data_IF_338882737968
#
_entry.id   IF_338882737968
#
_cell.length_a   1.000
_cell.length_b   1.000
_cell.length_c   1.000
_cell.angle_alpha   90.00
_cell.angle_beta   90.00
_cell.angle_gamma   90.00
#
_symmetry.space_group_name_H-M   'P 1'
#
loop_
_entity.id
_entity.type
_entity.pdbx_description
1 polymer ?
#
# COMPACT_ATOMS: atom_id res chain seq x y z
N UNK A 1 -14.16 -6.95 27.55
CA UNK A 1 -13.46 -8.14 28.30
C UNK A 1 -12.42 -8.16 27.04
N UNK A 2 -11.43 -7.95 28.06
CA UNK A 2 -9.79 -8.00 26.72
C UNK A 2 -9.87 -9.82 25.96
N UNK A 3 -9.49 -9.57 25.22
CA UNK A 3 -9.55 -11.21 24.44
C UNK A 3 -8.23 -11.53 24.92
N UNK A 4 -8.09 -12.56 25.62
CA UNK A 4 -7.05 -13.25 25.48
C UNK A 4 -5.96 -13.54 24.19
N UNK A 5 -4.94 -13.60 24.08
CA UNK A 5 -4.66 -14.32 22.54
C UNK A 5 -4.84 -15.58 22.47
N UNK A 6 -5.21 -16.21 21.77
CA UNK A 6 -4.85 -17.58 20.92
C UNK A 6 -3.63 -18.23 21.30
N UNK A 7 -3.57 -19.32 22.58
CA UNK A 7 -2.28 -19.91 22.51
C UNK A 7 -2.74 -20.99 21.67
N UNK A 8 -2.35 -21.43 20.84
CA UNK A 8 -1.40 -22.51 20.07
C UNK A 8 -0.85 -22.28 19.02
N UNK A 9 0.63 -21.87 19.61
CA UNK A 9 1.45 -22.55 18.90
C UNK A 9 3.02 -21.83 19.32
N UNK A 10 3.58 -23.11 19.96
CA UNK A 10 4.56 -22.47 21.00
C UNK A 10 5.63 -22.19 20.03
N UNK A 11 6.09 -20.85 19.99
CA UNK A 11 7.12 -20.08 19.34
C UNK A 11 8.41 -20.79 19.85
N UNK A 12 8.94 -21.64 19.22
CA UNK A 12 10.63 -21.68 20.18
C UNK A 12 10.79 -20.47 19.69
N UNK A 13 11.81 -19.73 20.67
CA UNK A 13 12.32 -18.75 21.22
C UNK A 13 12.98 -17.80 19.85
N UNK A 14 12.36 -16.92 19.40
CA UNK A 14 12.34 -16.53 18.33
C UNK A 14 14.01 -16.16 18.15
N UNK A 15 14.80 -17.06 17.98
CA UNK A 15 16.07 -15.91 17.76
C UNK A 15 16.45 -15.70 16.52
N UNK A 16 16.24 -14.27 15.88
CA UNK A 16 16.41 -13.65 15.23
C UNK A 16 17.21 -12.89 15.09
N UNK A 17 18.07 -12.70 13.55
CA UNK A 17 19.40 -11.69 13.68
C UNK A 17 18.91 -10.29 13.56
N UNK A 18 17.66 -10.72 12.97
CA UNK A 18 17.20 -8.98 12.61
C UNK A 18 15.79 -8.62 12.82
N UNK A 19 15.12 -7.32 12.70
CA UNK A 19 13.79 -7.08 12.62
C UNK A 19 13.27 -6.10 11.47
N UNK A 20 12.52 -6.41 10.74
CA UNK A 20 11.94 -5.75 9.03
C UNK A 20 10.82 -5.48 9.29
N UNK A 21 10.30 -4.53 9.00
CA UNK A 21 9.33 -3.41 9.20
C UNK A 21 8.36 -3.23 7.98
N UNK A 22 7.24 -3.58 7.69
CA UNK A 22 6.44 -2.32 6.62
C UNK A 22 6.18 -1.52 7.33
N UNK A 23 6.14 0.15 6.66
CA UNK A 23 5.51 1.14 7.43
C UNK A 23 3.72 1.30 7.26
N UNK A 24 3.19 0.89 5.86
CA UNK A 24 1.73 1.26 6.35
C UNK A 24 1.12 0.28 6.87
N UNK A 25 0.06 0.53 7.36
CA UNK A 25 -0.54 -0.25 8.61
C UNK A 25 0.05 -0.50 9.40
N UNK A 26 1.62 -1.01 9.78
CA UNK A 26 2.51 -1.00 10.56
C UNK A 26 2.36 -0.28 11.29
N UNK A 27 3.70 0.73 11.22
CA UNK A 27 4.58 1.36 11.72
C UNK A 27 3.16 2.94 12.05
N UNK A 28 2.67 3.38 10.81
CA UNK A 28 1.83 4.26 10.65
C UNK A 28 0.90 4.26 9.68
N UNK A 29 -0.54 4.44 10.49
CA UNK A 29 -2.10 4.06 9.75
C UNK A 29 -1.99 5.50 8.94
N UNK A 30 -2.23 4.97 7.94
CA UNK A 30 -1.92 5.47 6.51
C UNK A 30 -3.49 5.67 5.43
N UNK A 31 -4.67 4.94 6.40
CA UNK A 31 -5.79 4.81 5.41
C UNK A 31 -6.57 6.11 5.50
N UNK A 32 -6.23 7.58 6.02
CA UNK A 32 -6.86 8.58 5.58
C UNK A 32 -6.28 9.45 4.73
N UNK A 33 -4.63 9.61 4.60
CA UNK A 33 -4.28 9.75 3.86
C UNK A 33 -4.40 9.28 2.75
N UNK A 34 -3.98 8.04 2.12
CA UNK A 34 -4.02 7.07 1.09
C UNK A 34 -5.75 7.32 0.61
N UNK A 35 -6.58 7.16 1.37
CA UNK A 35 -8.06 6.67 0.88
C UNK A 35 -8.80 8.18 0.32
N UNK A 36 -8.04 9.09 0.75
CA UNK A 36 -8.23 10.82 0.73
C UNK A 36 -7.75 10.77 -1.13
N UNK A 37 -6.37 10.51 -1.00
CA UNK A 37 -5.24 10.76 -1.98
C UNK A 37 -5.98 10.22 -3.62
N UNK A 38 -6.58 9.05 -3.36
CA UNK A 38 -7.34 8.35 -4.08
C UNK A 38 -8.86 8.76 -4.93
N UNK A 39 -9.56 9.30 -3.50
CA UNK A 39 -10.96 9.88 -3.61
C UNK A 39 -10.76 11.73 -4.48
N UNK A 40 -9.90 12.32 -3.98
CA UNK A 40 -9.81 13.76 -4.64
C UNK A 40 -8.88 13.87 -6.04
N UNK A 41 -7.65 13.03 -6.31
CA UNK A 41 -7.72 12.23 -7.61
C UNK A 41 -8.33 12.27 -8.49
N UNK A 42 -9.40 10.91 -8.30
CA UNK A 42 -10.30 10.34 -9.12
C UNK A 42 -11.42 12.13 -8.97
N UNK A 43 -11.69 12.61 -8.25
CA UNK A 43 -12.76 13.63 -8.21
C UNK A 43 -11.84 14.54 -9.42
N UNK A 44 -10.56 15.38 -9.18
CA UNK A 44 -9.65 16.35 -10.09
C UNK A 44 -9.85 16.07 -11.58
N UNK A 45 -9.15 14.39 -11.54
CA UNK A 45 -8.97 14.51 -12.55
C UNK A 45 -9.93 14.24 -13.25
N UNK A 46 -11.62 13.88 -13.11
CA UNK A 46 -12.67 13.82 -13.98
C UNK A 46 -13.26 14.99 -13.95
N UNK A 47 -12.77 15.98 -13.22
CA UNK A 47 -13.28 17.33 -12.69
C UNK A 47 -12.61 17.83 -14.20
N UNK A 48 -11.27 18.17 -14.48
CA UNK A 48 -10.62 18.26 -15.69
C UNK A 48 -11.05 17.86 -16.98
N UNK A 49 -10.73 16.47 -16.75
CA UNK A 49 -11.41 16.18 -18.13
C UNK A 49 -12.82 16.25 -18.81
N UNK A 50 -14.04 16.19 -18.08
CA UNK A 50 -15.22 16.15 -18.06
C UNK A 50 -15.84 18.01 -17.40
N UNK A 51 -15.33 18.47 -17.11
CA UNK A 51 -16.03 19.55 -16.64
C UNK A 51 -16.79 19.71 -15.69
N UNK A 52 -17.40 18.71 -15.41
CA UNK A 52 -18.50 18.39 -14.28
C UNK A 52 -17.98 18.45 -12.79
N UNK A 53 -18.30 18.84 -12.22
CA UNK A 53 -18.64 19.28 -10.43
C UNK A 53 -19.83 18.28 -10.03
N UNK A 54 -19.64 18.26 -8.59
CA UNK A 54 -20.23 17.61 -7.71
C UNK A 54 -19.92 15.79 -7.91
N UNK A 55 -18.39 15.92 -7.54
CA UNK A 55 -18.17 13.84 -7.90
C UNK A 55 -18.27 13.52 -6.25
N UNK A 56 -18.25 14.57 -5.37
CA UNK A 56 -18.35 14.66 -3.85
C UNK A 56 -18.42 12.82 -3.48
N UNK A 57 -18.09 12.21 -2.91
CA UNK A 57 -18.93 10.74 -2.59
C UNK A 57 -18.55 9.51 -3.86
N UNK A 58 -18.04 9.31 -4.95
CA UNK A 58 -17.84 9.12 -6.07
C UNK A 58 -16.91 7.73 -5.48
N UNK A 59 -16.13 7.80 -5.07
CA UNK A 59 -14.73 7.47 -4.40
C UNK A 59 -15.10 7.11 -3.06
N UNK A 60 -15.88 5.98 -2.56
CA UNK A 60 -15.59 5.32 -0.77
C UNK A 60 -14.64 4.66 -0.52
N UNK A 61 -14.48 4.20 0.51
CA UNK A 61 -13.67 3.64 1.19
C UNK A 61 -14.16 1.77 0.78
N UNK A 62 -15.56 1.79 0.56
CA UNK A 62 -15.80 0.33 0.04
C UNK A 62 -15.67 0.05 -1.36
N UNK A 63 -15.40 1.10 -2.08
CA UNK A 63 -15.22 1.00 -3.33
C UNK A 63 -13.09 0.61 -3.51
N UNK A 64 -12.45 1.36 -2.93
CA UNK A 64 -10.98 1.09 -2.63
C UNK A 64 -10.77 0.15 -2.61
N UNK A 65 -11.30 -1.04 -1.05
CA UNK A 65 -11.58 -2.00 -1.21
C UNK A 65 -12.02 -3.15 -1.85
N UNK A 66 -12.57 -2.92 -2.57
CA UNK A 66 -13.40 -3.75 -3.34
C UNK A 66 -12.07 -4.06 -4.70
N UNK A 67 -11.04 -3.00 -4.89
CA UNK A 67 -9.85 -3.26 -6.00
C UNK A 67 -9.06 -4.34 -4.90
N UNK A 68 -8.19 -2.84 -3.95
CA UNK A 68 -7.29 -3.90 -3.22
C UNK A 68 -7.74 -4.99 -2.96
N UNK A 69 -8.82 -5.83 -2.32
CA UNK A 69 -9.19 -7.25 -2.23
C UNK A 69 -8.97 -8.07 -3.58
N UNK A 70 -8.75 -8.13 -5.12
CA UNK A 70 -8.61 -8.69 -5.78
C UNK A 70 -6.88 -9.37 -6.31
N UNK A 71 -6.08 -8.08 -5.09
CA UNK A 71 -4.42 -8.74 -5.13
C UNK A 71 -3.74 -7.98 -6.05
N UNK A 72 -4.36 -6.97 -7.09
CA UNK A 72 -3.84 -6.61 -8.24
C UNK A 72 -3.55 -4.87 -8.64
N UNK A 73 -4.04 -4.73 -6.93
CA UNK A 73 -4.34 -2.88 -7.08
C UNK A 73 -3.45 -2.52 -5.60
N UNK A 74 -2.10 -2.82 -5.36
CA UNK A 74 -1.60 -2.67 -4.06
C UNK A 74 -0.72 -1.00 -4.35
N UNK A 75 -0.59 -0.31 -5.56
CA UNK A 75 -0.75 0.59 -5.58
C UNK A 75 -1.99 1.72 -5.79
N UNK A 76 -1.93 3.01 -5.44
CA UNK A 76 -2.91 3.64 -5.05
C UNK A 76 -2.78 4.77 -6.09
N UNK A 77 -2.01 4.47 -6.83
CA UNK A 77 -2.06 5.44 -8.24
C UNK A 77 -3.08 4.60 -9.80
N UNK A 78 -2.72 3.33 -9.33
CA UNK A 78 -3.12 1.78 -10.26
C UNK A 78 -4.77 2.13 -9.85
N UNK A 79 -4.74 2.11 -8.41
CA UNK A 79 -6.73 1.95 -7.71
C UNK A 79 -7.37 3.61 -8.53
N UNK A 80 -6.50 4.45 -8.18
CA UNK A 80 -7.06 5.89 -8.89
C UNK A 80 -7.25 5.51 -10.73
N UNK A 81 -6.23 5.38 -11.16
CA UNK A 81 -6.63 4.80 -12.86
C UNK A 81 -7.61 4.23 -13.08
N UNK A 82 -7.70 3.32 -12.45
CA UNK A 82 -8.70 2.27 -12.93
C UNK A 82 -10.04 3.37 -12.47
N UNK A 83 -10.79 3.42 -11.56
CA UNK A 83 -11.19 3.92 -10.92
C UNK A 83 -11.70 5.14 -12.40
N UNK A 84 -10.89 6.30 -12.16
CA UNK A 84 -10.99 6.90 -13.77
C UNK A 84 -11.25 6.70 -14.53
N UNK A 85 -10.89 5.42 -14.92
CA UNK A 85 -11.06 4.55 -16.56
C UNK A 85 -12.78 3.84 -16.37
N UNK A 86 -13.26 3.36 -15.81
CA UNK A 86 -14.38 2.76 -15.26
C UNK A 86 -15.29 4.00 -15.44
N UNK A 87 -15.11 5.07 -14.21
CA UNK A 87 -15.93 6.34 -14.32
C UNK A 87 -16.33 7.11 -15.56
N UNK A 88 -15.22 7.38 -16.44
CA UNK A 88 -15.11 8.04 -17.85
C UNK A 88 -16.00 6.95 -18.98
N UNK A 89 -15.30 5.90 -18.76
CA UNK A 89 -16.59 4.55 -19.46
C UNK A 89 -17.66 4.33 -19.73
N UNK A 90 -18.39 4.80 -18.39
CA UNK A 90 -19.76 4.56 -18.07
C UNK A 90 -20.82 4.65 -19.04
N UNK A 91 -21.26 4.44 -19.52
CA UNK A 91 -22.46 4.31 -20.35
C UNK A 91 -23.91 5.24 -20.14
N UNK A 92 -23.80 5.21 -18.47
CA UNK A 92 -24.89 5.69 -17.73
C UNK A 92 -24.43 7.72 -17.68
N UNK A 93 -23.49 7.73 -18.53
CA UNK A 93 -22.27 9.20 -18.14
C UNK A 93 -23.87 10.29 -18.05
N UNK A 94 -24.92 10.40 -18.94
CA UNK A 94 -25.62 11.51 -19.54
C UNK A 94 -26.87 11.88 -18.44
N UNK A 95 -26.56 10.80 -17.24
CA UNK A 95 -27.72 11.43 -16.08
C UNK A 95 -27.22 12.17 -14.94
N UNK A 96 -25.79 11.98 -15.14
CA UNK A 96 -24.71 12.64 -13.32
C UNK A 96 -25.27 12.09 -12.23
N UNK A 97 -25.74 10.54 -12.32
CA UNK A 97 -26.51 9.75 -11.33
C UNK A 97 -24.88 9.07 -10.47
N UNK A 98 -24.46 10.21 -9.36
CA UNK A 98 -23.50 8.89 -8.86
C UNK A 98 -23.65 7.72 -8.19
N UNK A 99 -24.78 6.88 -7.77
CA UNK A 99 -25.20 6.04 -7.40
C UNK A 99 -24.95 5.10 -8.51
N UNK A 100 -25.54 5.42 -9.57
CA UNK A 100 -25.37 4.93 -10.88
C UNK A 100 -23.81 4.20 -10.82
N UNK A 101 -22.93 5.25 -11.40
CA UNK A 101 -21.59 5.43 -11.46
C UNK A 101 -20.72 4.16 -10.35
N UNK A 102 -21.17 4.88 -9.18
CA UNK A 102 -20.78 3.75 -8.17
C UNK A 102 -20.62 2.29 -8.03
N UNK A 103 -21.96 2.35 -9.00
CA UNK A 103 -22.75 0.62 -9.11
C UNK A 103 -22.00 -0.36 -10.32
N UNK A 104 -21.66 0.93 -11.25
CA UNK A 104 -20.87 0.50 -12.30
C UNK A 104 -19.21 0.52 -11.74
N UNK A 105 -18.74 1.64 -11.45
CA UNK A 105 -17.40 0.90 -10.70
C UNK A 105 -17.36 -0.17 -10.04
N UNK A 106 -18.22 -0.45 -9.05
CA UNK A 106 -18.43 -1.72 -8.37
C UNK A 106 -18.76 -3.32 -8.74
N UNK A 107 -19.09 -3.00 -10.38
CA UNK A 107 -19.37 -3.55 -11.19
C UNK A 107 -17.86 -4.26 -11.77
N UNK A 108 -17.22 -3.35 -12.12
CA UNK A 108 -15.95 -3.52 -12.13
C UNK A 108 -14.97 -4.25 -11.35
N UNK A 109 -14.93 -3.37 -10.22
CA UNK A 109 -13.80 -3.93 -9.59
C UNK A 109 -14.34 -5.54 -9.27
N UNK A 110 -15.59 -5.78 -9.10
CA UNK A 110 -15.95 -7.17 -9.06
C UNK A 110 -15.15 -8.48 -10.22
N UNK A 111 -15.19 -7.57 -11.60
CA UNK A 111 -14.55 -8.78 -12.71
C UNK A 111 -12.94 -8.09 -12.56
N UNK A 112 -12.54 -7.54 -11.59
CA UNK A 112 -10.84 -7.27 -11.91
C UNK A 112 -10.72 -8.55 -10.66
N UNK A 113 -8.72 -8.48 -11.34
CA UNK A 113 -8.23 -9.91 -10.84
C UNK A 113 -6.89 -9.44 -9.99
N UNK A 114 -5.74 -10.06 -10.03
CA UNK A 114 -4.97 -9.91 -9.73
C UNK A 114 -3.60 -9.70 -11.45
N UNK A 115 -4.27 -9.41 -12.18
CA UNK A 115 -3.65 -8.57 -13.28
C UNK A 115 -3.91 -7.22 -13.35
N UNK A 116 -4.25 -6.57 -12.14
CA UNK A 116 -4.33 -5.55 -11.65
C UNK A 116 -4.82 -4.88 -12.90
N UNK A 117 -4.14 -3.62 -13.51
CA UNK A 117 -4.73 -2.60 -14.59
C UNK A 117 -4.74 -3.21 -15.84
N UNK A 118 -4.41 -4.62 -16.11
CA UNK A 118 -4.47 -5.00 -17.15
C UNK A 118 -5.84 -6.08 -17.12
N UNK A 119 -6.07 -6.69 -16.33
CA UNK A 119 -7.65 -6.70 -16.16
C UNK A 119 -8.96 -6.22 -16.10
N UNK A 120 -8.41 -4.84 -15.90
CA UNK A 120 -9.65 -4.19 -15.81
C UNK A 120 -9.88 -3.69 -17.08
N UNK A 121 -8.19 -3.02 -18.29
CA UNK A 121 -8.71 -2.45 -19.31
C UNK A 121 -9.12 -3.51 -20.34
N UNK A 122 -8.41 -4.70 -20.18
CA UNK A 122 -9.28 -6.17 -21.08
C UNK A 122 -10.67 -5.88 -21.01
N UNK A 123 -11.37 -6.10 -19.67
CA UNK A 123 -12.07 -6.20 -19.36
C UNK A 123 -13.63 -4.87 -19.89
N UNK A 124 -13.12 -3.87 -19.83
CA UNK A 124 -13.61 -2.96 -20.59
C UNK A 124 -13.28 -2.94 -21.91
N UNK A 125 -12.46 -2.87 -22.91
CA UNK A 125 -12.01 -3.15 -24.03
C UNK A 125 -13.04 -4.42 -24.72
N UNK A 126 -13.52 -5.82 -24.42
CA UNK A 126 -14.11 -6.69 -24.40
C UNK A 126 -15.35 -6.84 -24.39
N UNK A 127 -15.86 -5.63 -23.70
CA UNK A 127 -17.13 -5.61 -23.84
C UNK A 127 -18.02 -5.69 -24.17
N UNK A 128 -18.91 -6.19 -25.46
CA UNK A 128 -19.58 -5.69 -26.61
C UNK A 128 -20.98 -4.57 -26.37
N UNK A 129 -20.96 -4.87 -24.99
CA UNK A 129 -22.21 -4.89 -24.13
C UNK A 129 -22.03 -2.95 -24.26
N UNK A 130 -21.24 -2.34 -23.95
CA UNK A 130 -20.45 -1.42 -24.12
C UNK A 130 -19.52 -0.90 -25.24
N UNK A 131 -20.32 0.25 -26.27
CA UNK A 131 -19.53 0.15 -27.45
C UNK A 131 -18.66 1.13 -27.48
N UNK A 132 -17.53 0.92 -26.57
CA UNK A 132 -16.18 2.33 -26.21
C UNK A 132 -15.09 1.59 -26.59
N UNK A 133 -14.64 1.02 -27.73
CA UNK A 133 -13.28 0.60 -27.56
C UNK A 133 -12.60 1.81 -28.38
N UNK A 134 -13.08 2.33 -29.19
CA UNK A 134 -12.78 4.06 -29.55
C UNK A 134 -12.30 4.65 -28.72
N UNK A 135 -13.00 5.20 -26.81
CA UNK A 135 -12.64 5.65 -26.55
C UNK A 135 -11.63 5.36 -25.09
N UNK A 136 -11.87 3.80 -24.74
CA UNK A 136 -10.78 3.70 -24.17
C UNK A 136 -9.19 3.86 -24.27
N UNK A 137 -8.83 3.75 -25.57
CA UNK A 137 -7.52 3.86 -25.80
C UNK A 137 -7.68 5.33 -25.69
N UNK A 138 -8.36 6.74 -26.22
CA UNK A 138 -8.43 7.80 -26.26
C UNK A 138 -7.94 8.26 -24.29
N UNK A 139 -8.68 7.43 -23.54
CA UNK A 139 -9.02 7.51 -22.16
C UNK A 139 -7.35 7.65 -21.79
N UNK A 140 -6.75 6.41 -21.79
CA UNK A 140 -5.31 5.70 -21.44
C UNK A 140 -4.61 6.91 -22.34
N UNK A 141 -4.53 6.98 -23.30
CA UNK A 141 -4.02 8.20 -24.46
C UNK A 141 -3.63 9.80 -23.20
N UNK A 142 -4.99 10.34 -22.49
CA UNK A 142 -5.16 10.96 -22.38
C UNK A 142 -4.88 11.17 -20.30
N UNK A 143 -4.61 10.37 -20.03
CA UNK A 143 -4.54 9.70 -18.30
C UNK A 143 -3.03 9.57 -18.59
N UNK A 144 -2.16 8.95 -19.94
CA UNK A 144 -0.33 8.70 -19.79
C UNK A 144 -0.21 7.68 -18.72
N UNK A 145 -1.31 7.03 -18.42
CA UNK A 145 -0.28 5.87 -17.04
C UNK A 145 -0.92 4.35 -18.26
N UNK A 146 0.25 3.56 -17.43
CA UNK A 146 1.14 4.08 -16.40
C UNK A 146 1.89 4.83 -17.40
N UNK A 147 2.72 5.72 -16.35
CA UNK A 147 3.79 6.40 -16.56
C UNK A 147 4.75 7.35 -15.20
N UNK A 148 5.75 7.97 -15.70
CA UNK A 148 6.30 8.72 -14.74
C UNK A 148 5.67 9.99 -14.40
N UNK A 149 5.68 10.24 -13.15
CA UNK A 149 5.28 11.56 -12.44
C UNK A 149 5.95 12.75 -13.26
N UNK A 150 5.39 13.85 -13.46
CA UNK A 150 5.77 14.98 -15.16
C UNK A 150 5.37 14.57 -16.39
N UNK A 151 4.95 13.61 -16.42
CA UNK A 151 4.76 12.92 -17.73
C UNK A 151 3.02 12.67 -18.08
N UNK A 152 2.72 11.57 -17.03
CA UNK A 152 1.61 10.64 -16.81
C UNK A 152 0.80 11.92 -16.01
N UNK A 153 -0.12 12.55 -16.60
CA UNK A 153 -1.47 13.23 -15.93
C UNK A 153 -1.39 12.43 -14.95
N UNK A 154 -1.96 11.66 -14.60
CA UNK A 154 -2.63 11.02 -13.77
C UNK A 154 -1.93 10.43 -12.51
N UNK A 155 -0.63 10.26 -12.26
CA UNK A 155 0.84 9.71 -11.53
C UNK A 155 0.93 11.16 -10.90
N UNK A 156 1.19 12.40 -11.70
CA UNK A 156 1.65 13.99 -11.31
C UNK A 156 0.11 14.40 -10.58
N UNK A 157 -0.93 13.80 -11.10
CA UNK A 157 -2.24 14.82 -9.92
C UNK A 157 -2.33 14.15 -8.55
N UNK A 158 -2.01 12.65 -8.80
CA UNK A 158 -2.09 11.85 -7.55
C UNK A 158 -0.86 12.41 -6.64
N UNK A 159 0.54 12.16 -7.14
CA UNK A 159 1.40 12.48 -6.04
C UNK A 159 1.79 14.25 -5.71
N UNK A 160 1.36 15.13 -6.77
CA UNK A 160 1.05 16.41 -5.72
C UNK A 160 -0.14 16.51 -5.02
N UNK A 161 -1.00 15.87 -5.00
CA UNK A 161 -2.28 15.43 -4.20
C UNK A 161 -1.48 15.28 -2.66
N UNK A 162 -1.16 14.09 -2.82
CA UNK A 162 -0.67 13.40 -1.47
C UNK A 162 1.05 14.22 -1.25
N UNK A 163 1.97 14.56 -2.14
CA UNK A 163 2.94 15.03 -1.41
C UNK A 163 2.77 16.92 -0.97
N UNK A 164 1.62 17.69 -1.31
CA UNK A 164 1.50 18.93 -1.60
C UNK A 164 2.57 19.71 -2.07
N UNK A 165 2.89 20.93 -2.28
CA UNK A 165 3.73 21.51 -3.18
C UNK A 165 5.39 21.02 -2.80
N UNK A 166 5.36 21.55 -1.48
CA UNK A 166 6.65 21.33 -0.80
C UNK A 166 7.46 20.32 -0.66
N UNK A 167 7.04 18.91 -0.46
CA UNK A 167 7.52 17.67 -0.95
C UNK A 167 7.23 17.02 -2.10
N UNK A 168 6.50 17.55 -2.94
CA UNK A 168 6.59 17.17 -4.15
C UNK A 168 7.86 17.78 -5.20
N UNK A 169 7.87 19.29 -4.94
CA UNK A 169 9.60 19.99 -5.30
C UNK A 169 10.44 19.32 -5.04
N UNK A 170 10.39 18.25 -3.64
CA UNK A 170 11.38 18.21 -2.50
C UNK A 170 11.69 16.69 -3.58
N UNK A 171 10.71 16.01 -4.00
CA UNK A 171 10.75 14.72 -4.31
C UNK A 171 11.62 14.54 -6.03
N UNK A 172 10.95 15.32 -6.44
CA UNK A 172 11.11 15.39 -7.97
C UNK A 172 11.89 16.29 -8.90
N UNK A 173 12.19 17.42 -8.00
CA UNK A 173 13.01 18.27 -8.30
C UNK A 173 12.22 19.53 -9.16
N UNK A 174 11.28 19.14 -9.60
CA UNK A 174 9.85 20.86 -10.08
C UNK A 174 9.29 21.12 -9.24
N UNK A 175 8.39 22.42 -9.98
CA UNK A 175 7.32 22.64 -9.27
C UNK A 175 6.04 21.82 -9.80
N UNK A 176 4.78 22.05 -8.86
CA UNK A 176 3.29 21.07 -8.98
C UNK A 176 3.23 22.21 -10.06
N UNK A 177 1.89 21.15 -10.80
CA UNK A 177 1.23 22.00 -12.00
C UNK A 177 -0.25 22.03 -11.69
N UNK A 178 -0.45 20.96 -11.07
CA UNK A 178 -2.19 20.81 -10.58
C UNK A 178 -2.74 20.87 -9.19
N UNK A 179 -1.62 20.90 -8.30
CA UNK A 179 -2.56 20.99 -7.25
C UNK A 179 -1.27 21.65 -6.03
N UNK A 180 -2.02 22.53 -5.20
CA UNK A 180 -1.02 23.70 -4.72
C UNK A 180 -1.78 23.75 -3.13
N UNK A 181 -2.78 22.85 -2.41
CA UNK A 181 -3.35 22.61 -1.58
C UNK A 181 -2.66 22.05 -0.50
N UNK A 182 -3.06 22.10 1.01
CA UNK A 182 -2.08 21.15 1.99
C UNK A 182 -2.26 19.46 1.41
N UNK A 183 -0.57 18.92 1.97
CA UNK A 183 -0.79 17.68 1.45
C UNK A 183 -1.08 16.57 2.27
N UNK A 184 -1.73 15.61 1.44
CA UNK A 184 -2.27 14.54 2.60
C UNK A 184 -1.70 13.60 3.05
N UNK A 185 -0.81 13.68 2.77
CA UNK A 185 0.37 12.91 4.07
C UNK A 185 0.14 13.16 5.47
N UNK A 186 0.02 14.19 5.48
CA UNK A 186 -0.24 15.18 6.75
C UNK A 186 -1.23 14.31 7.67
N UNK A 187 -2.24 13.53 6.96
CA UNK A 187 -3.25 12.98 7.36
C UNK A 187 -2.91 11.28 8.06
N UNK A 188 -1.60 11.14 7.83
CA UNK A 188 -0.89 9.47 8.47
C UNK A 188 -0.73 9.70 9.71
N UNK A 189 -1.28 9.04 10.41
CA UNK A 189 -0.93 8.41 11.82
C UNK A 189 -0.01 7.65 12.61
N UNK A 190 0.86 8.48 13.46
CA UNK A 190 2.09 7.26 13.70
C UNK A 190 0.92 6.65 14.72
N UNK A 191 1.36 5.20 14.48
CA UNK A 191 1.25 3.98 15.75
C UNK A 191 2.14 3.64 16.49
N UNK A 192 3.18 3.24 16.09
CA UNK A 192 4.79 3.06 16.75
C UNK A 192 4.36 4.02 17.30
N UNK A 193 4.97 3.48 19.33
CA UNK A 193 6.26 4.74 20.31
C UNK A 193 7.40 4.26 20.03
N UNK A 194 7.69 5.56 20.32
CA UNK A 194 9.24 5.36 20.69
C UNK A 194 9.89 5.04 21.21
N UNK A 195 8.97 3.93 22.89
CA UNK A 195 9.13 3.28 23.59
C UNK A 195 8.97 1.68 22.86
N UNK A 196 8.49 1.60 22.30
CA UNK A 196 8.53 0.17 21.71
C UNK A 196 9.63 0.26 20.69
N UNK A 197 9.99 0.86 19.71
CA UNK A 197 11.09 0.92 18.79
C UNK A 197 12.44 0.60 19.43
N UNK A 198 12.76 1.62 20.20
CA UNK A 198 13.96 1.81 21.10
C UNK A 198 14.01 0.35 21.90
N UNK A 199 12.83 -0.34 22.74
CA UNK A 199 12.92 -1.67 23.00
C UNK A 199 13.10 -3.17 21.72
N UNK A 200 13.02 -2.80 20.91
CA UNK A 200 12.83 -3.73 19.66
C UNK A 200 14.14 -3.15 19.38
N UNK A 201 14.45 -2.36 18.92
CA UNK A 201 16.28 -1.59 18.80
C UNK A 201 17.14 -2.20 19.74
N UNK A 202 16.81 -2.14 20.92
CA UNK A 202 18.43 -2.93 21.56
C UNK A 202 18.02 -4.55 21.72
N UNK A 203 16.84 -5.04 21.59
CA UNK A 203 16.52 -6.47 21.70
C UNK A 203 17.49 -7.35 20.15
N UNK A 204 17.66 -5.96 19.13
CA UNK A 204 17.84 -7.07 17.99
C UNK A 204 19.65 -5.84 17.96
N UNK A 205 20.53 -5.32 18.90
CA UNK A 205 21.40 -4.35 18.82
C UNK A 205 21.46 -3.17 17.69
N UNK A 206 20.35 -2.75 17.36
CA UNK A 206 20.08 -2.00 16.16
C UNK A 206 19.94 -2.58 14.80
N UNK A 207 20.15 -4.37 14.60
CA UNK A 207 19.55 -4.23 13.62
C UNK A 207 17.72 -4.48 13.27
N UNK A 208 17.59 -3.53 12.97
CA UNK A 208 16.28 -3.42 12.57
C UNK A 208 16.04 -2.32 11.37
N UNK A 209 15.44 -2.70 10.50
CA UNK A 209 15.24 -1.76 9.57
C UNK A 209 14.07 -1.92 8.20
N UNK A 210 13.59 -0.97 6.96
CA UNK A 210 12.17 -0.52 7.07
C UNK A 210 12.34 -1.52 5.78
N UNK A 211 11.28 -2.26 5.03
CA UNK A 211 10.97 -2.54 4.25
C UNK A 211 9.64 -2.26 3.49
N UNK A 212 9.54 -1.60 2.81
CA UNK A 212 8.18 -0.85 2.46
C UNK A 212 7.97 -0.91 1.41
N UNK A 213 6.43 -0.38 0.73
CA UNK A 213 6.19 -0.23 -0.44
C UNK A 213 6.29 1.10 -1.16
N UNK A 214 6.53 2.04 0.31
CA UNK A 214 6.54 3.47 0.31
C UNK A 214 7.87 4.26 -0.07
N UNK A 215 8.59 5.33 -0.34
CA UNK A 215 9.23 6.04 -0.47
C UNK A 215 10.33 6.33 0.70
N UNK A 216 11.33 6.54 0.40
CA UNK A 216 11.92 6.92 1.68
C UNK A 216 11.48 8.45 2.38
N UNK A 217 11.10 9.50 1.41
CA UNK A 217 10.87 10.79 1.76
C UNK A 217 9.37 10.38 2.49
N UNK A 218 8.55 9.90 1.97
CA UNK A 218 7.66 9.79 2.61
C UNK A 218 7.68 9.33 3.70
N UNK A 219 7.94 8.06 4.00
CA UNK A 219 8.83 7.47 5.76
C UNK A 219 9.08 8.34 6.17
N UNK A 220 10.09 9.12 6.12
CA UNK A 220 11.01 10.03 6.69
C UNK A 220 10.01 11.08 7.40
N UNK A 221 9.15 11.56 6.36
CA UNK A 221 7.91 12.46 6.61
C UNK A 221 6.96 12.01 7.70
N UNK A 222 6.57 10.75 7.85
CA UNK A 222 5.54 10.45 8.73
C UNK A 222 5.62 10.08 9.73
N UNK A 223 7.21 8.93 9.72
CA UNK A 223 8.19 8.90 11.12
C UNK A 223 8.55 9.74 11.64
N UNK A 224 9.27 10.99 11.40
CA UNK A 224 10.27 11.85 12.41
C UNK A 224 11.11 11.75 12.41
N UNK A 225 11.58 12.00 13.75
CA UNK A 225 13.04 11.71 14.46
C UNK A 225 12.40 10.33 14.60
N UNK A 226 11.79 9.02 14.64
CA UNK A 226 11.65 7.54 15.00
C UNK A 226 12.39 7.29 14.04
N UNK A 227 12.17 7.97 12.40
CA UNK A 227 12.72 7.45 11.12
C UNK A 227 14.70 6.58 11.35
N UNK A 228 15.14 7.74 12.09
CA UNK A 228 16.59 7.72 12.74
C UNK A 228 16.92 6.50 13.59
N UNK A 229 16.00 5.78 14.37
CA UNK A 229 16.30 4.69 15.21
C UNK A 229 16.87 3.22 14.07
N UNK A 230 16.39 3.29 12.63
CA UNK A 230 16.25 2.28 12.12
C UNK A 230 17.54 1.92 11.68
N UNK A 231 18.21 0.70 10.80
CA UNK A 231 19.34 1.06 9.71
C UNK A 231 19.17 1.62 8.50
N UNK A 232 19.37 2.59 8.24
CA UNK A 232 18.60 3.02 6.59
C UNK A 232 19.60 2.74 5.87
N UNK A 233 20.74 2.13 6.23
CA UNK A 233 21.53 1.54 5.01
C UNK A 233 20.94 0.08 4.39
N UNK A 234 20.17 -0.57 5.81
CA UNK A 234 19.57 -1.80 5.17
C UNK A 234 17.98 -1.71 4.75
N UNK A 235 17.49 -0.40 4.91
CA UNK A 235 16.02 -0.11 4.98
C UNK A 235 15.91 -0.02 3.40
N UNK A 236 14.70 -0.78 2.69
CA UNK A 236 14.68 -0.63 1.11
C UNK A 236 13.10 -0.22 1.08
N UNK A 237 13.02 0.86 0.11
CA UNK A 237 11.62 1.58 -0.13
C UNK A 237 11.41 1.56 -1.79
N UNK A 238 10.10 0.65 -1.98
CA UNK A 238 10.26 -0.04 -3.21
C UNK A 238 9.49 0.98 -4.11
N UNK A 239 9.18 2.13 -3.95
CA UNK A 239 8.05 2.99 -4.68
C UNK A 239 9.94 4.21 -5.20
N UNK A 240 11.13 3.46 -4.57
CA UNK A 240 12.58 4.53 -5.15
C UNK A 240 12.86 3.41 -5.64
N UNK A 241 12.78 2.46 -6.00
CA UNK A 241 13.43 1.19 -6.98
C UNK A 241 12.74 0.36 -8.29
N UNK A 242 13.18 -0.17 -8.92
CA UNK A 242 12.31 -0.42 -10.21
C UNK A 242 11.10 -1.28 -10.02
N UNK A 243 9.79 -0.47 -10.24
CA UNK A 243 8.55 -1.50 -10.34
C UNK A 243 8.55 -3.09 -10.06
N UNK A 244 9.89 -4.15 -10.98
CA UNK A 244 10.05 -5.05 -11.37
C UNK A 244 10.17 -6.06 -9.95
N UNK A 245 10.77 -4.88 -8.64
CA UNK A 245 10.64 -5.47 -7.24
C UNK A 245 10.08 -5.03 -6.25
N UNK A 246 8.75 -4.56 -6.85
CA UNK A 246 7.74 -4.39 -5.86
C UNK A 246 7.17 -5.74 -5.39
N UNK A 247 6.40 -5.80 -4.05
CA UNK A 247 5.47 -6.51 -3.48
C UNK A 247 4.65 -7.26 -4.15
N UNK A 248 5.00 -9.04 -4.00
CA UNK A 248 5.41 -9.02 -3.46
C UNK A 248 6.65 -10.30 -3.66
N UNK A 249 7.57 -9.55 -4.46
CA UNK A 249 8.56 -9.80 -4.85
C UNK A 249 10.06 -9.93 -3.41
N UNK A 250 10.32 -11.06 -3.36
CA UNK A 250 11.21 -11.19 -1.69
C UNK A 250 12.99 -10.51 -2.21
N UNK A 251 13.01 -9.46 -3.33
CA UNK A 251 14.44 -8.74 -3.30
C UNK A 251 14.24 -7.49 -1.83
N UNK A 252 13.65 -7.27 -1.66
CA UNK A 252 13.44 -6.24 -0.56
C UNK A 252 13.94 -6.79 0.54
N UNK A 253 13.39 -7.85 1.01
CA UNK A 253 13.76 -8.84 2.54
C UNK A 253 15.27 -9.13 2.20
N UNK A 254 15.23 -9.80 0.73
CA UNK A 254 16.73 -10.41 0.79
C UNK A 254 17.64 -9.64 0.94
N UNK A 255 17.77 -8.01 0.34
CA UNK A 255 18.49 -7.24 0.53
C UNK A 255 18.81 -6.56 1.77
N UNK A 256 17.61 -6.55 2.87
CA UNK A 256 17.76 -5.63 3.94
C UNK A 256 18.51 -6.65 4.86
N UNK A 257 17.98 -8.01 4.83
CA UNK A 257 19.26 -9.18 5.28
C UNK A 257 20.31 -9.06 5.15
N UNK A 258 20.79 -8.89 3.86
CA UNK A 258 22.13 -9.61 2.89
C UNK A 258 22.71 -7.96 3.72
N UNK A 259 22.82 -6.75 3.46
CA UNK A 259 23.12 -5.99 3.65
C UNK A 259 23.36 -5.93 5.62
N UNK A 260 22.51 -6.50 6.17
CA UNK A 260 22.59 -6.52 7.97
C UNK A 260 23.82 -7.77 8.06
N UNK A 261 24.19 -8.85 7.76
CA UNK A 261 24.31 -10.18 7.53
C UNK A 261 23.89 -11.20 8.02
N UNK A 262 22.36 -10.89 8.45
CA UNK A 262 21.47 -11.38 8.59
C UNK A 262 20.79 -13.13 8.40
N UNK A 263 20.84 -14.27 8.84
CA UNK A 263 20.33 -15.13 8.14
C UNK A 263 19.37 -15.93 8.22
N UNK A 264 18.31 -15.32 10.02
CA UNK A 264 17.24 -15.47 10.31
C UNK A 264 16.52 -13.48 10.53
N UNK A 265 15.42 -13.63 10.21
CA UNK A 265 14.79 -12.28 10.48
C UNK A 265 13.29 -12.85 11.08
N UNK A 266 12.84 -11.44 11.52
CA UNK A 266 11.37 -11.55 11.73
C UNK A 266 11.09 -10.39 10.96
N UNK A 267 9.56 -10.12 10.23
CA UNK A 267 9.05 -9.64 9.24
C UNK A 267 7.84 -9.44 9.58
N UNK A 268 7.91 -7.77 9.68
CA UNK A 268 6.22 -7.59 10.18
C UNK A 268 5.37 -6.29 9.51
N UNK A 269 4.09 -7.34 9.09
CA UNK A 269 3.93 -6.58 7.53
C UNK A 269 1.98 -7.10 8.04
N UNK A 270 1.14 -5.85 7.16
CA UNK A 270 -0.21 -5.81 7.12
C UNK A 270 -1.55 -6.86 6.69
N UNK A 271 -0.70 -6.68 5.12
CA UNK A 271 -0.79 -6.98 3.94
C UNK A 271 -1.02 -8.83 3.43
N UNK A 272 -1.59 -9.01 2.30
CA UNK A 272 -1.34 -10.60 1.78
C UNK A 272 -0.28 -10.62 0.99
N UNK A 273 0.20 -9.24 0.56
CA UNK A 273 1.43 -9.12 -0.61
C UNK A 273 3.05 -9.17 0.74
N UNK A 274 2.93 -8.84 1.96
CA UNK A 274 3.94 -8.91 2.80
C UNK A 274 3.75 -10.10 3.12
N UNK A 275 2.81 -10.74 3.81
CA UNK A 275 2.95 -12.59 3.57
C UNK A 275 3.54 -13.42 2.70
N UNK A 276 2.79 -12.97 1.45
CA UNK A 276 3.62 -13.70 0.01
C UNK A 276 5.27 -13.25 -0.49
N UNK A 277 5.14 -12.23 0.01
CA UNK A 277 7.21 -11.94 -0.26
C UNK A 277 7.53 -12.83 0.47
N UNK A 278 7.06 -13.09 2.13
CA UNK A 278 7.80 -13.67 3.29
C UNK A 278 7.87 -15.58 3.18
N UNK A 279 6.57 -15.72 2.39
CA UNK A 279 6.94 -16.78 1.92
C UNK A 279 7.89 -17.01 0.58
N UNK A 280 8.06 -16.56 -0.27
CA UNK A 280 8.84 -16.51 -1.29
C UNK A 280 10.50 -16.56 -0.69
N UNK A 281 10.50 -16.12 0.15
CA UNK A 281 11.82 -15.56 0.64
C UNK A 281 12.31 -17.42 1.34
N UNK A 282 11.20 -17.78 1.91
CA UNK A 282 10.87 -19.06 2.79
C UNK A 282 11.24 -20.41 1.90
N UNK A 283 11.17 -20.21 0.38
CA UNK A 283 10.68 -21.11 -0.63
C UNK A 283 11.88 -20.95 -1.69
N UNK A 284 12.72 -19.99 -0.94
CA UNK A 284 13.93 -19.82 -2.39
C UNK A 284 15.00 -20.93 -1.99
N UNK A 285 15.04 -22.33 -2.63
CA UNK A 285 15.75 -23.25 -2.23
C UNK A 285 17.25 -22.72 -2.39
N UNK A 286 17.66 -21.55 -2.96
CA UNK A 286 19.10 -21.39 -3.37
C UNK A 286 19.49 -19.82 -1.98
N UNK A 287 18.67 -19.90 -0.91
CA UNK A 287 18.72 -18.84 0.16
C UNK A 287 18.62 -19.93 1.43
N UNK A 288 19.70 -20.04 2.13
CA UNK A 288 19.38 -20.15 3.76
C UNK A 288 18.78 -19.10 5.04
N UNK A 289 18.22 -18.33 4.62
CA UNK A 289 17.39 -17.34 4.97
C UNK A 289 16.29 -17.82 5.40
N UNK A 290 15.76 -17.69 6.68
CA UNK A 290 14.38 -18.03 7.68
C UNK A 290 14.34 -17.01 7.97
N UNK A 291 12.76 -16.40 7.80
CA UNK A 291 11.48 -15.36 8.03
C UNK A 291 10.32 -16.01 8.99
N UNK A 292 10.37 -15.02 10.19
CA UNK A 292 9.23 -15.41 10.69
C UNK A 292 7.81 -14.33 10.32
N UNK A 293 6.98 -14.54 10.19
CA UNK A 293 6.34 -13.38 9.37
C UNK A 293 5.04 -13.06 10.75
N UNK A 294 5.26 -11.54 11.32
CA UNK A 294 4.25 -11.27 12.38
C UNK A 294 3.00 -10.45 11.24
N UNK A 295 1.60 -11.07 11.56
CA UNK A 295 0.95 -10.29 10.71
C UNK A 295 0.27 -9.12 11.48
N UNK A 296 -0.27 -7.94 11.30
CA UNK A 296 -1.02 -6.70 11.86
C UNK A 296 -2.17 -6.55 11.69
N UNK A 297 -2.96 -6.23 12.39
CA UNK A 297 -4.35 -6.15 11.90
C UNK A 297 -5.48 -5.18 12.05
N UNK A 298 -4.92 -4.53 13.10
CA UNK A 298 -5.52 -3.46 14.01
C UNK A 298 -5.75 -2.29 13.15
N UNK A 299 -4.43 -1.92 12.05
CA UNK A 299 -4.80 -0.79 11.04
C UNK A 299 -5.71 -1.19 9.59
N UNK A 300 -5.82 -1.97 9.66
CA UNK A 300 -6.61 -2.96 8.59
C UNK A 300 -8.62 -2.11 8.50
N UNK A 301 -8.58 -1.68 7.37
CA UNK A 301 -10.48 -0.74 6.92
C UNK A 301 -11.59 -2.40 7.77
N UNK A 302 -11.01 -3.61 7.86
CA UNK A 302 -11.63 -4.26 8.13
C UNK A 302 -11.24 -5.52 9.07
N UNK A 303 -10.64 -4.99 10.75
CA UNK A 303 -9.50 -5.84 11.09
C UNK A 303 -10.31 -6.94 11.47
N UNK A 304 -11.07 -7.70 10.98
CA UNK A 304 -11.76 -8.86 11.83
C UNK A 304 -11.65 -10.05 10.16
N UNK A 305 -11.88 -9.20 9.34
CA UNK A 305 -11.13 -10.04 8.33
C UNK A 305 -9.89 -10.22 7.86
N UNK A 306 -9.52 -9.35 7.75
CA UNK A 306 -7.83 -9.49 7.81
C UNK A 306 -7.24 -10.32 8.80
N UNK A 307 -7.89 -10.34 10.42
CA UNK A 307 -7.26 -11.20 11.27
C UNK A 307 -7.52 -12.98 10.43
N UNK A 308 -9.01 -12.74 10.40
CA UNK A 308 -9.50 -14.35 9.89
C UNK A 308 -8.66 -14.86 8.51
N UNK A 309 -8.25 -14.37 7.96
CA UNK A 309 -7.31 -14.14 6.60
C UNK A 309 -5.65 -14.63 7.25
N UNK A 310 -5.42 -13.80 7.46
CA UNK A 310 -3.89 -13.98 8.53
C UNK A 310 -3.55 -16.04 9.14
N UNK A 311 -5.40 -16.23 9.99
CA UNK A 311 -5.68 -17.22 10.51
C UNK A 311 -5.54 -18.34 9.73
N UNK A 312 -6.28 -17.91 8.36
CA UNK A 312 -6.55 -19.06 7.14
C UNK A 312 -5.14 -19.38 6.76
N UNK A 313 -4.59 -18.57 6.30
CA UNK A 313 -3.11 -18.80 5.72
C UNK A 313 -2.47 -18.74 6.70
N UNK A 314 -2.46 -19.67 7.39
CA UNK A 314 -1.66 -19.94 8.77
C UNK A 314 -0.43 -19.17 9.03
N UNK A 315 -0.56 -17.75 9.15
CA UNK A 315 0.61 -17.08 9.28
C UNK A 315 1.77 -17.27 10.65
N UNK A 316 2.89 -17.05 11.15
CA UNK A 316 3.54 -17.74 11.73
C UNK A 316 3.47 -17.07 13.29
N UNK A 317 2.83 -15.30 13.52
CA UNK A 317 1.87 -14.99 14.65
C UNK A 317 0.90 -13.41 13.92
N UNK A 318 -0.26 -13.49 14.92
CA UNK A 318 -0.92 -12.41 14.54
C UNK A 318 -1.38 -11.35 15.91
N UNK A 319 -0.68 -10.24 15.39
CA UNK A 319 -0.87 -9.25 16.59
C UNK A 319 -1.65 -7.98 16.18
N UNK A 320 -2.61 -7.68 17.47
CA UNK A 320 -3.15 -6.65 16.78
C UNK A 320 -2.56 -5.16 16.39
N UNK A 321 -1.47 -4.64 16.73
CA UNK A 321 0.01 -3.44 16.50
C UNK A 321 0.89 -3.65 16.52
N UNK A 322 2.20 -2.82 16.72
CA UNK A 322 3.66 -3.08 16.22
C UNK A 322 3.65 -3.12 18.00
N UNK A 323 3.22 -2.25 18.60
CA UNK A 323 3.38 -2.33 19.83
C UNK A 323 3.46 -3.59 21.23
N UNK A 324 2.53 -4.15 20.86
CA UNK A 324 2.52 -5.87 21.30
C UNK A 324 3.73 -6.60 21.21
N UNK A 325 4.92 -6.35 19.80
CA UNK A 325 5.52 -7.30 19.67
C UNK A 325 6.72 -7.20 20.82
N UNK A 326 7.17 -6.41 21.30
CA UNK A 326 8.21 -6.26 22.49
C UNK A 326 7.61 -7.19 23.82
N UNK A 327 6.65 -7.41 24.27
CA UNK A 327 6.03 -8.31 25.28
C UNK A 327 5.96 -10.08 24.22
N UNK A 328 5.97 -10.19 22.83
CA UNK A 328 6.24 -11.36 22.54
C UNK A 328 7.89 -11.68 22.53
N UNK A 329 8.18 -10.95 22.21
CA UNK A 329 10.08 -11.22 22.22
C UNK A 329 11.11 -11.57 23.25
N UNK A 330 10.53 -10.71 24.53
CA UNK A 330 10.83 -10.88 25.90
C UNK A 330 10.45 -11.89 26.35
N UNK A 331 9.03 -12.30 26.19
CA UNK A 331 8.92 -13.35 27.35
C UNK A 331 9.98 -15.21 26.87
N UNK A 332 10.31 -15.35 26.21
CA UNK A 332 11.28 -16.14 25.98
C UNK A 332 12.76 -16.08 25.72
#
# INVERSE_FOLDING_TARGET
MPSTPCRDQTLNSVLADCALFDVDGVLVDTRKSYNTAISRTVDFVIQHITGRSNLNGLVNQEIILKFRRTGGFNNDTDTSYVICLAALSNPYEKNNDISQMRKFISYIAKNANEDGIISVERFLSSSSQYAFNSDIQKLKELLAYPGPVGKSFMATVFDEIFYGPELFKKRYGFEPKYYFGKPLIEKDKLVVTRSTINTISDIFDGHIAIVSGRSKLATEYSLGSIFNIFNQHASVFLEDEDRKYSKPNPYAIEKAMDIMGAKTAIYVGDSTEDFLMSQKVKNNSGSNKIITFFGIYGCSVRPADTFRRFKQNKVDAIIENVNQLPNILIKH
#
